data_IF_209092766962
#
_entry.id   IF_209092766962
#
_cell.length_a   1.000
_cell.length_b   1.000
_cell.length_c   1.000
_cell.angle_alpha   90.00
_cell.angle_beta   90.00
_cell.angle_gamma   90.00
#
_symmetry.space_group_name_H-M   'P 1'
#
loop_
_entity.id
_entity.type
_entity.pdbx_description
1 polymer ?
#
# COMPACT_ATOMS: atom_id res chain seq x y z
N UNK A 1 -20.13 18.52 8.13
CA UNK A 1 -18.77 17.94 8.19
C UNK A 1 -19.45 16.49 7.79
N UNK A 2 -18.38 16.23 6.43
CA UNK A 2 -18.29 14.69 6.09
C UNK A 2 -18.19 13.91 6.90
N UNK A 3 -18.80 12.93 6.92
CA UNK A 3 -19.18 11.80 7.26
C UNK A 3 -17.80 10.42 7.22
N UNK A 4 -16.99 10.12 8.38
CA UNK A 4 -15.97 9.77 8.52
C UNK A 4 -16.37 7.85 8.16
N UNK A 5 -16.11 7.52 6.96
CA UNK A 5 -15.94 6.22 6.37
C UNK A 5 -14.93 5.03 7.36
N UNK A 6 -15.36 4.18 7.72
CA UNK A 6 -14.71 2.81 8.69
C UNK A 6 -13.45 2.69 7.52
N UNK A 7 -13.37 2.44 5.81
CA UNK A 7 -12.56 2.11 5.15
C UNK A 7 -11.81 3.11 4.92
N UNK A 8 -10.46 3.44 5.50
CA UNK A 8 -9.28 4.67 5.44
C UNK A 8 -9.35 5.07 4.47
N UNK A 9 -9.26 4.25 2.84
CA UNK A 9 -8.90 4.92 1.56
C UNK A 9 -10.15 6.11 1.22
N UNK A 10 -11.16 5.25 1.98
CA UNK A 10 -12.56 6.31 1.38
C UNK A 10 -12.88 7.86 2.34
N UNK A 11 -11.78 8.20 2.81
CA UNK A 11 -11.66 9.22 3.56
C UNK A 11 -10.60 9.87 2.95
N UNK A 12 -9.86 9.41 1.70
CA UNK A 12 -8.87 10.06 1.17
C UNK A 12 -9.35 10.54 -0.15
N UNK A 13 -9.06 12.09 -0.60
CA UNK A 13 -9.56 12.87 -1.92
C UNK A 13 -8.19 12.45 -2.81
N UNK A 14 -9.02 11.46 -3.13
CA UNK A 14 -8.32 11.03 -4.36
C UNK A 14 -8.16 11.91 -5.76
N UNK A 15 -8.61 13.03 -5.74
CA UNK A 15 -8.79 14.21 -6.77
C UNK A 15 -7.47 14.75 -6.79
N UNK A 16 -6.92 14.82 -5.17
CA UNK A 16 -5.73 16.24 -4.92
C UNK A 16 -4.36 15.18 -4.89
N UNK A 17 -4.24 13.69 -4.84
CA UNK A 17 -2.95 13.09 -4.75
C UNK A 17 -1.93 13.05 -6.34
N UNK A 18 -1.03 13.23 -6.23
CA UNK A 18 -0.32 13.17 -7.82
C UNK A 18 0.54 11.65 -7.88
N UNK A 19 -0.08 10.67 -8.24
CA UNK A 19 0.79 9.12 -8.45
C UNK A 19 1.74 9.13 -9.70
N UNK A 20 2.81 8.73 -9.85
CA UNK A 20 3.16 7.92 -8.90
C UNK A 20 3.44 8.11 -7.06
N UNK A 21 3.44 7.65 -5.90
CA UNK A 21 3.66 8.13 -4.64
C UNK A 21 3.77 6.79 -3.38
N UNK A 22 4.14 6.93 -2.39
CA UNK A 22 4.06 5.94 -1.48
C UNK A 22 3.22 6.95 -0.27
N UNK A 23 2.81 6.02 0.01
CA UNK A 23 2.04 6.82 1.71
C UNK A 23 1.49 5.52 2.94
N UNK A 24 2.01 6.09 3.84
CA UNK A 24 1.19 5.63 4.95
C UNK A 24 0.08 6.00 5.26
N UNK A 25 -1.04 4.81 4.73
CA UNK A 25 -2.16 4.65 4.82
C UNK A 25 -3.06 4.63 6.51
N UNK A 26 -2.68 3.83 6.96
CA UNK A 26 -3.16 3.35 8.30
C UNK A 26 -1.61 2.81 9.15
N UNK A 27 -2.29 3.00 10.25
CA UNK A 27 -1.35 2.24 11.90
C UNK A 27 -2.14 1.41 12.44
N UNK A 28 -2.25 -0.19 12.73
CA UNK A 28 -3.07 -0.68 14.08
C UNK A 28 -2.19 -0.92 14.55
N UNK A 29 -2.30 -1.31 15.94
CA UNK A 29 -1.66 -1.32 16.92
C UNK A 29 -2.11 -3.00 17.70
N UNK A 30 -1.63 -4.02 17.49
CA UNK A 30 -1.95 -5.39 18.41
C UNK A 30 -2.10 -5.28 19.91
N UNK A 31 -3.18 -5.72 20.72
CA UNK A 31 -3.29 -5.85 22.18
C UNK A 31 -1.84 -5.97 22.95
N UNK A 32 -0.94 -6.59 22.32
CA UNK A 32 0.65 -6.97 22.75
C UNK A 32 1.56 -6.06 22.11
N UNK A 33 0.94 -4.88 21.54
CA UNK A 33 2.18 -3.93 21.45
C UNK A 33 2.69 -3.42 20.03
N UNK A 34 2.38 -4.68 19.11
CA UNK A 34 3.15 -4.87 17.88
C UNK A 34 2.42 -3.89 16.73
N UNK A 35 3.04 -3.64 15.98
CA UNK A 35 2.46 -2.83 15.16
C UNK A 35 2.55 -3.03 13.54
N UNK A 36 0.88 -2.65 13.08
CA UNK A 36 0.95 -3.19 11.90
C UNK A 36 1.10 -1.72 10.70
N UNK A 37 2.04 -1.04 10.10
CA UNK A 37 1.42 -0.24 9.02
C UNK A 37 1.34 -1.12 7.98
N UNK A 38 0.20 -0.09 7.17
CA UNK A 38 -0.12 -0.45 5.82
C UNK A 38 0.26 0.93 5.17
N UNK A 39 0.77 0.81 4.20
CA UNK A 39 0.77 1.80 2.86
C UNK A 39 0.40 1.70 1.38
N UNK A 40 -0.21 2.74 1.00
CA UNK A 40 -0.52 2.83 -0.21
C UNK A 40 0.35 3.32 -1.25
N UNK A 41 0.75 2.11 -1.92
CA UNK A 41 1.82 2.15 -3.02
C UNK A 41 1.23 2.63 -4.33
N UNK A 42 0.65 3.77 -4.99
CA UNK A 42 -0.12 4.25 -5.97
C UNK A 42 0.99 4.38 -7.52
N UNK A 43 0.58 3.56 -8.11
CA UNK A 43 1.21 3.57 -9.61
C UNK A 43 0.89 4.27 -10.65
N UNK A 44 -1.23 4.38 -10.43
CA UNK A 44 -1.55 4.88 -11.39
C UNK A 44 -2.22 5.78 -10.92
N UNK A 45 -2.51 7.06 -11.59
CA UNK A 45 -3.12 8.37 -11.08
C UNK A 45 -4.54 8.15 -10.83
N UNK A 46 -5.34 8.31 -10.34
CA UNK A 46 -7.03 7.97 -10.03
C UNK A 46 -7.74 8.01 -10.47
N UNK A 47 -8.75 7.71 -11.13
CA UNK A 47 -9.69 7.87 -12.23
C UNK A 47 -9.59 9.28 -13.77
N UNK A 48 -7.79 8.50 -13.42
CA UNK A 48 -7.14 9.23 -14.84
C UNK A 48 -6.27 7.77 -15.98
N UNK A 49 -5.87 6.91 -14.79
CA UNK A 49 -5.28 5.63 -15.46
C UNK A 49 -5.45 4.47 -14.57
N UNK A 50 -5.44 3.17 -14.96
CA UNK A 50 -5.25 1.81 -14.45
C UNK A 50 -4.31 1.05 -14.95
N UNK A 51 -4.16 -0.26 -14.06
CA UNK A 51 -3.09 -1.49 -14.66
C UNK A 51 -3.89 -1.97 -15.39
N UNK A 52 -3.83 -2.68 -16.46
CA UNK A 52 -4.77 -3.94 -16.90
C UNK A 52 -4.28 -5.68 -16.18
N UNK A 53 -5.73 -6.03 -16.07
CA UNK A 53 -5.32 -6.95 -15.14
C UNK A 53 -4.48 -8.23 -14.94
N UNK A 54 -4.18 -8.63 -16.85
CA UNK A 54 -2.79 -9.70 -16.28
C UNK A 54 -1.17 -8.96 -16.01
N UNK A 55 -1.08 -8.04 -16.28
CA UNK A 55 0.01 -7.06 -15.94
C UNK A 55 -0.05 -6.98 -14.26
N UNK A 56 -1.10 -6.04 -13.77
CA UNK A 56 -1.61 -6.09 -12.23
C UNK A 56 -1.08 -7.32 -11.35
N UNK A 57 -1.52 -8.74 -11.71
CA UNK A 57 -1.90 -9.81 -11.73
C UNK A 57 -0.01 -10.90 -11.65
N UNK A 58 0.41 -10.32 -13.09
CA UNK A 58 1.77 -10.51 -13.04
C UNK A 58 2.67 -9.73 -11.58
N UNK A 59 2.41 -8.60 -11.37
CA UNK A 59 3.37 -7.48 -11.10
C UNK A 59 2.73 -7.58 -9.35
N UNK A 60 2.18 -8.35 -9.11
CA UNK A 60 2.08 -8.99 -7.75
C UNK A 60 2.49 -9.98 -7.04
N UNK A 61 2.39 -11.36 -8.18
CA UNK A 61 3.62 -12.31 -8.05
C UNK A 61 4.74 -11.89 -7.91
N UNK A 62 5.60 -11.40 -8.93
CA UNK A 62 6.44 -10.61 -8.63
C UNK A 62 7.17 -9.60 -7.58
N UNK A 63 6.56 -9.05 -6.89
CA UNK A 63 6.35 -8.08 -6.12
C UNK A 63 6.43 -8.84 -4.62
N UNK A 64 5.23 -9.82 -4.16
CA UNK A 64 5.57 -10.26 -3.36
C UNK A 64 6.19 -11.75 -3.28
N UNK A 65 7.30 -12.25 -4.52
CA UNK A 65 7.74 -12.85 -3.85
C UNK A 65 9.21 -12.37 -3.66
N UNK A 66 9.31 -11.49 -4.40
CA UNK A 66 11.09 -10.48 -4.64
C UNK A 66 11.14 -9.69 -2.93
N UNK A 67 10.10 -8.95 -2.90
CA UNK A 67 10.07 -8.04 -1.81
C UNK A 67 10.96 -8.57 -0.06
N UNK A 68 10.34 -9.72 -0.25
CA UNK A 68 10.47 -10.73 1.10
C UNK A 68 11.78 -10.64 1.05
N UNK A 69 12.74 -11.12 -0.06
CA UNK A 69 13.87 -11.29 0.15
C UNK A 69 14.94 -9.65 0.19
N UNK A 70 14.16 -8.71 0.69
CA UNK A 70 14.84 -7.19 1.35
C UNK A 70 14.22 -7.23 2.81
N UNK A 71 12.96 -7.73 3.23
CA UNK A 71 12.11 -7.16 4.05
C UNK A 71 11.39 -8.54 4.70
N UNK A 72 12.14 -9.14 5.71
CA UNK A 72 10.74 -10.41 6.54
C UNK A 72 10.37 -9.17 6.78
N UNK A 73 9.73 -8.30 7.27
CA UNK A 73 8.40 -7.99 7.84
C UNK A 73 7.49 -7.76 7.50
N UNK A 74 7.52 -8.42 5.95
CA UNK A 74 6.44 -7.82 5.20
C UNK A 74 5.21 -9.06 5.54
N UNK A 75 4.08 -8.68 5.87
CA UNK A 75 2.83 -9.19 6.21
C UNK A 75 1.73 -9.37 4.84
N UNK A 76 1.72 -8.64 4.17
CA UNK A 76 0.90 -9.19 3.00
C UNK A 76 1.72 -7.67 1.74
N UNK A 77 1.17 -8.09 0.59
CA UNK A 77 1.06 -6.91 -0.68
C UNK A 77 -0.13 -7.07 -1.51
N UNK A 78 -0.80 -6.64 -1.93
CA UNK A 78 -1.99 -7.10 -2.66
C UNK A 78 -2.57 -6.10 -3.51
N UNK A 79 -3.01 -6.21 -4.58
CA UNK A 79 -3.24 -5.14 -5.57
C UNK A 79 -4.80 -4.78 -5.11
N UNK A 80 -5.26 -3.21 -5.38
CA UNK A 80 -6.29 -2.45 -5.33
C UNK A 80 -7.36 -3.08 -5.86
N UNK A 81 -8.65 -3.25 -5.54
CA UNK A 81 -9.84 -3.37 -6.71
C UNK A 81 -9.96 -2.49 -7.96
N UNK A 82 -9.47 -1.43 -7.37
CA UNK A 82 -9.67 -0.20 -8.15
C UNK A 82 -8.81 -0.05 -9.55
N UNK A 83 -7.27 -1.21 -9.70
CA UNK A 83 -6.26 -1.07 -10.43
C UNK A 83 -5.31 0.24 -10.67
N UNK A 84 -5.29 0.73 -9.51
CA UNK A 84 -4.51 1.90 -9.36
C UNK A 84 -3.14 1.26 -8.96
N UNK A 85 -2.64 0.52 -7.77
CA UNK A 85 -1.76 0.50 -7.02
C UNK A 85 -2.00 -0.63 -6.26
N UNK A 86 -1.03 -1.09 -5.23
CA UNK A 86 -1.16 -1.95 -4.00
C UNK A 86 -0.79 -1.38 -3.06
N UNK A 87 -1.82 -2.37 -1.89
CA UNK A 87 -1.40 -2.02 -0.48
C UNK A 87 -0.20 -3.16 0.00
N UNK A 88 0.49 -2.19 0.91
CA UNK A 88 1.33 -3.32 1.38
C UNK A 88 1.37 -2.78 3.32
N UNK A 89 1.64 -4.58 3.52
CA UNK A 89 1.88 -4.36 5.19
C UNK A 89 2.49 -4.93 5.74
N UNK A 90 3.11 -4.22 6.59
CA UNK A 90 4.39 -4.49 7.66
C UNK A 90 4.93 -4.22 9.00
N UNK A 91 5.27 -5.33 9.77
CA UNK A 91 4.92 -5.60 10.75
C UNK A 91 6.11 -5.50 11.57
N UNK A 92 5.71 -4.14 12.51
CA UNK A 92 7.07 -3.85 13.59
C UNK A 92 8.13 -2.64 13.11
N UNK A 93 7.93 -2.52 11.37
CA UNK A 93 8.61 -1.88 10.70
C UNK A 93 8.55 -0.85 9.61
N UNK A 94 8.44 0.58 9.80
CA UNK A 94 8.38 1.69 8.89
C UNK A 94 9.44 1.40 7.92
N UNK A 95 8.44 1.70 6.15
CA UNK A 95 8.49 2.34 5.00
C UNK A 95 10.08 2.98 5.08
N UNK A 96 10.30 4.27 6.08
CA UNK A 96 11.30 4.61 5.72
C UNK A 96 12.37 4.38 6.05
N UNK A 97 12.60 3.10 6.47
CA UNK A 97 14.00 2.47 7.32
C UNK A 97 14.30 1.67 5.71
N UNK A 98 12.96 1.00 4.82
CA UNK A 98 13.17 0.28 3.40
C UNK A 98 14.24 0.73 2.33
N UNK A 99 13.63 2.44 2.11
CA UNK A 99 14.18 2.66 0.83
C UNK A 99 15.35 3.75 1.50
N UNK A 100 15.97 3.60 2.52
CA UNK A 100 17.57 4.13 3.11
C UNK A 100 18.35 2.59 3.33
N UNK A 101 17.97 1.04 2.28
CA UNK A 101 18.87 0.38 2.60
C UNK A 101 18.79 -0.50 1.17
N UNK A 102 18.05 0.15 -0.40
CA UNK A 102 18.30 0.08 -1.20
C UNK A 102 19.20 1.22 -2.48
#
# INVERSE_FOLDING_TARGET
MVKKMNVESFNLDHTKVAAPYIRLAGTTQGASGDVIHKYDIRFCQPNKEHMEMPGLHSLEHLMAENIRNHHASVVDISPMGCQTGFYLSVINMMIMTIFLKC
#
